data_IF_043535837618
#
_entry.id   IF_043535837618
#
_cell.length_a   1.000
_cell.length_b   1.000
_cell.length_c   1.000
_cell.angle_alpha   90.00
_cell.angle_beta   90.00
_cell.angle_gamma   90.00
#
_symmetry.space_group_name_H-M   'P 1'
#
loop_
_entity.id
_entity.type
_entity.pdbx_description
1 polymer ?
#
# COMPACT_ATOMS: atom_id res chain seq x y z
N UNK A 1 2.18 15.30 -8.89
CA UNK A 1 1.93 14.46 -7.91
C UNK A 1 1.52 13.33 -8.30
N UNK A 2 2.60 12.23 -8.98
CA UNK A 2 1.92 10.68 -9.34
C UNK A 2 1.41 9.96 -8.62
N UNK A 3 0.00 9.83 -8.83
CA UNK A 3 -1.16 9.41 -7.69
C UNK A 3 -0.68 7.65 -7.35
N UNK A 4 -0.37 7.76 -6.79
CA UNK A 4 0.32 5.76 -6.37
C UNK A 4 -1.11 4.91 -6.82
N UNK A 5 -0.88 4.13 -7.73
CA UNK A 5 -1.61 3.20 -8.09
C UNK A 5 -1.94 2.50 -6.98
N UNK A 6 -3.29 1.28 -7.11
CA UNK A 6 -3.84 0.28 -6.76
C UNK A 6 -2.87 -0.67 -6.35
N UNK A 7 -1.98 -1.15 -7.36
CA UNK A 7 -0.65 -2.05 -7.91
C UNK A 7 0.36 -1.81 -7.17
N UNK A 8 0.78 -0.42 -7.02
CA UNK A 8 1.61 0.43 -6.34
C UNK A 8 1.75 0.45 -4.50
N UNK A 9 0.76 0.37 -4.37
CA UNK A 9 -0.33 0.56 -3.21
C UNK A 9 0.03 -0.81 -2.32
N UNK A 10 -0.48 -1.93 -3.44
CA UNK A 10 -0.52 -3.23 -2.99
C UNK A 10 0.86 -4.02 -2.65
N UNK A 11 1.88 -3.57 -3.77
CA UNK A 11 2.95 -3.56 -3.36
C UNK A 11 3.75 -3.64 -2.34
N UNK A 12 3.64 -2.04 -1.96
CA UNK A 12 3.89 -1.48 -0.25
C UNK A 12 3.65 -1.79 0.51
N UNK A 13 2.43 -2.87 0.05
CA UNK A 13 1.54 -3.25 1.58
C UNK A 13 2.25 -4.68 1.16
N UNK A 14 2.84 -5.57 0.63
CA UNK A 14 3.49 -6.71 0.65
C UNK A 14 4.84 -6.48 1.14
N UNK A 15 5.47 -5.97 0.83
CA UNK A 15 7.12 -5.31 1.55
C UNK A 15 6.95 -5.58 2.60
N UNK A 16 6.02 -4.06 3.20
CA UNK A 16 5.59 -3.92 4.60
C UNK A 16 5.18 -5.54 5.48
N UNK A 17 4.69 -6.55 4.69
CA UNK A 17 4.20 -8.05 5.53
C UNK A 17 5.59 -8.33 5.61
N UNK A 18 6.43 -8.50 4.31
CA UNK A 18 7.14 -9.56 4.41
C UNK A 18 8.40 -8.88 5.24
N UNK A 19 8.65 -7.84 5.08
CA UNK A 19 9.99 -6.95 6.49
C UNK A 19 9.40 -6.27 7.47
N UNK A 20 8.46 -6.93 8.76
CA UNK A 20 8.25 -5.99 9.75
C UNK A 20 9.08 -5.81 10.61
N UNK A 21 8.77 -4.39 10.24
CA UNK A 21 10.53 -3.47 11.16
C UNK A 21 11.23 -2.45 10.03
N UNK A 22 10.94 -2.84 8.54
CA UNK A 22 11.13 -2.11 7.47
C UNK A 22 10.88 -0.81 6.62
N UNK A 23 9.90 -0.51 7.99
CA UNK A 23 8.56 0.45 7.54
C UNK A 23 9.13 2.11 7.24
N UNK A 24 9.72 2.30 8.09
CA UNK A 24 10.81 3.50 7.72
C UNK A 24 11.51 3.55 6.24
N UNK A 25 12.40 2.47 5.49
CA UNK A 25 13.35 2.62 4.54
C UNK A 25 11.89 2.14 3.36
N UNK A 26 11.38 1.62 3.73
CA UNK A 26 9.99 1.50 2.34
C UNK A 26 9.17 2.77 2.16
N UNK A 27 9.28 3.66 3.40
CA UNK A 27 8.61 5.04 3.22
C UNK A 27 9.71 5.84 2.74
N UNK A 28 11.00 5.78 3.14
CA UNK A 28 11.67 6.70 2.38
C UNK A 28 11.57 6.11 0.89
N UNK A 29 11.53 5.04 0.62
CA UNK A 29 11.73 4.88 -1.04
C UNK A 29 10.54 4.78 -1.66
N UNK A 30 9.31 5.31 -0.89
CA UNK A 30 8.52 6.22 -1.60
C UNK A 30 8.11 7.49 -1.72
N UNK A 31 9.50 8.10 -1.03
CA UNK A 31 9.63 9.32 -1.20
C UNK A 31 8.55 10.39 -0.59
N UNK A 32 7.48 9.13 0.49
CA UNK A 32 7.04 9.96 1.77
C UNK A 32 7.22 10.41 3.13
N UNK A 33 6.55 11.70 3.37
CA UNK A 33 6.79 12.28 4.72
C UNK A 33 5.79 11.27 5.21
N UNK A 34 5.72 11.24 7.05
CA UNK A 34 5.38 10.49 7.87
C UNK A 34 3.83 10.68 7.51
N UNK A 35 3.49 12.20 7.77
CA UNK A 35 2.01 12.03 7.35
C UNK A 35 1.34 12.42 5.76
N UNK A 36 1.94 12.39 5.05
CA UNK A 36 1.84 11.90 3.78
C UNK A 36 1.44 10.55 3.50
N UNK A 37 2.65 9.64 4.16
CA UNK A 37 2.03 8.14 4.54
C UNK A 37 1.30 7.78 5.02
N UNK A 38 0.68 8.16 6.38
CA UNK A 38 -0.50 8.07 6.82
C UNK A 38 -1.56 8.50 6.16
N UNK A 39 -1.41 9.62 5.60
CA UNK A 39 -2.60 10.04 4.12
C UNK A 39 -2.77 9.04 3.02
N UNK A 40 -1.94 8.59 2.82
CA UNK A 40 -2.00 7.93 1.97
C UNK A 40 -2.55 6.27 2.40
N UNK A 41 -2.34 5.77 3.07
CA UNK A 41 -2.90 4.34 4.34
C UNK A 41 -4.47 5.05 4.16
N UNK A 42 -4.76 6.08 5.00
CA UNK A 42 -6.33 6.79 5.02
C UNK A 42 -6.99 6.66 3.74
N UNK A 43 -6.78 7.64 2.97
CA UNK A 43 -7.50 7.58 1.45
C UNK A 43 -7.63 6.08 1.00
N UNK A 44 -6.60 4.82 0.86
CA UNK A 44 -7.28 3.74 0.52
C UNK A 44 -7.69 3.24 1.64
N UNK A 45 -7.90 3.32 2.91
CA UNK A 45 -8.84 2.93 3.63
C UNK A 45 -10.15 3.02 3.13
N UNK A 46 -10.42 4.38 3.41
CA UNK A 46 -11.37 4.93 3.00
C UNK A 46 -12.06 4.73 1.73
N UNK A 47 -11.40 4.74 0.31
CA UNK A 47 -11.89 3.70 -0.84
C UNK A 47 -12.25 2.12 -0.90
N UNK A 48 -11.41 1.34 -0.06
CA UNK A 48 -11.80 0.05 0.82
C UNK A 48 -13.24 0.20 1.06
N UNK A 49 -13.44 1.09 1.84
CA UNK A 49 -14.72 1.14 2.57
C UNK A 49 -15.72 1.02 1.83
N UNK A 50 -15.60 2.55 0.98
CA UNK A 50 -16.56 2.58 -0.11
C UNK A 50 -16.91 1.26 -1.57
N UNK A 51 -15.70 0.58 -1.32
CA UNK A 51 -15.79 -0.11 -2.58
C UNK A 51 -15.12 -1.41 -2.25
N UNK A 52 -16.21 -2.81 -1.58
CA UNK A 52 -15.08 -3.91 -1.03
C UNK A 52 -14.69 -4.52 -2.44
N UNK A 53 -15.72 -4.44 -3.70
CA UNK A 53 -14.59 -5.06 -5.11
C UNK A 53 -13.07 -4.40 -5.17
N UNK A 54 -13.02 -3.02 -5.13
CA UNK A 54 -11.36 -2.74 -5.29
C UNK A 54 -10.62 -3.41 -3.80
N UNK A 55 -10.81 -3.40 -2.69
CA UNK A 55 -10.61 -4.30 -1.84
C UNK A 55 -10.13 -5.91 -2.01
N UNK A 56 -11.06 -6.37 -2.50
CA UNK A 56 -10.56 -7.88 -3.22
C UNK A 56 -10.04 -7.89 -3.97
N UNK A 57 -9.62 -6.75 -5.25
CA UNK A 57 -8.85 -6.33 -6.22
C UNK A 57 -7.43 -6.03 -5.45
N UNK A 58 -7.05 -5.37 -4.59
CA UNK A 58 -6.05 -5.10 -3.44
C UNK A 58 -5.45 -6.59 -3.05
N UNK A 59 -6.12 -7.49 -2.21
CA UNK A 59 -6.17 -8.20 -1.63
C UNK A 59 -5.31 -9.36 -2.72
N UNK A 60 -5.77 -9.55 -3.69
CA UNK A 60 -5.23 -10.33 -4.69
C UNK A 60 -4.03 -10.14 -5.16
N UNK A 61 -3.69 -8.61 -5.26
CA UNK A 61 -2.43 -8.26 -5.58
C UNK A 61 -1.18 -8.14 -4.21
N UNK A 62 -2.08 -8.45 -3.33
CA UNK A 62 -0.58 -8.27 -2.37
C UNK A 62 -0.22 -9.88 -2.27
N UNK A 63 -1.49 -10.71 -2.69
CA UNK A 63 -1.16 -12.14 -2.81
C UNK A 63 -0.14 -12.70 -3.60
N UNK A 64 -0.51 -12.20 -4.56
CA UNK A 64 0.57 -12.00 -6.26
C UNK A 64 1.88 -11.78 -5.73
N UNK A 65 2.28 -10.69 -4.96
CA UNK A 65 3.39 -9.92 -4.86
C UNK A 65 4.07 -10.74 -3.86
N UNK A 66 3.88 -10.92 -2.94
CA UNK A 66 4.13 -12.24 -1.32
C UNK A 66 4.53 -13.32 -2.22
N UNK A 67 4.26 -14.08 -3.39
CA UNK A 67 4.34 -15.20 -3.84
C UNK A 67 6.38 -14.98 -4.75
N UNK A 68 6.50 -14.25 -4.99
CA UNK A 68 7.38 -13.64 -5.75
C UNK A 68 8.84 -13.60 -5.04
#
# INVERSE_FOLDING_TARGET
>A
MERITLGEYAHICADLRERPGHEQQIQSRVGLSPQGWAALHAMWHERFQADPALKARWQALIEQSAQR
#
